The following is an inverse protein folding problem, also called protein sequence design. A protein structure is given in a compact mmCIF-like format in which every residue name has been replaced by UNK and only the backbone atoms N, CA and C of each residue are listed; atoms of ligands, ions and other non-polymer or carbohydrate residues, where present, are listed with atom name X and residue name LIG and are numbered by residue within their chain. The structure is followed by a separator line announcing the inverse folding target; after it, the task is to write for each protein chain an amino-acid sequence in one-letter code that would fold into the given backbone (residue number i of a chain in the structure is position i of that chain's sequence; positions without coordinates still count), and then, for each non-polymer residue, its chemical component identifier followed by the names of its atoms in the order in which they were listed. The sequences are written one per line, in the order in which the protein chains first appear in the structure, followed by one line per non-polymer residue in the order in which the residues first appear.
data_IF_225841354343
#
_entry.id   IF_225841354343
#
_cell.length_a   1.000
_cell.length_b   1.000
_cell.length_c   1.000
_cell.angle_alpha   90.00
_cell.angle_beta   90.00
_cell.angle_gamma   90.00
#
_symmetry.space_group_name_H-M   'P 1'
#
loop_
_entity.id
_entity.type
_entity.pdbx_description
1 polymer ?
#
# COMPACT_ATOMS: atom_id res chain seq x y z
N UNK A 1 36.83 -5.19 -28.11
CA UNK A 1 36.34 -5.09 -29.74
C UNK A 1 34.88 -5.04 -29.85
N UNK A 2 34.19 -4.55 -31.05
CA UNK A 2 33.19 -3.67 -31.38
C UNK A 2 32.12 -4.53 -31.73
N UNK A 3 30.72 -4.53 -31.43
CA UNK A 3 29.52 -5.18 -31.75
C UNK A 3 29.36 -4.89 -33.38
N UNK A 4 29.19 -6.39 -33.59
CA UNK A 4 28.86 -6.63 -35.26
C UNK A 4 27.41 -6.20 -35.19
N UNK A 5 26.25 -6.06 -34.45
CA UNK A 5 25.26 -5.75 -34.53
C UNK A 5 24.33 -4.33 -33.80
N UNK A 6 25.59 -3.55 -33.02
CA UNK A 6 25.45 -1.97 -32.75
C UNK A 6 26.17 -1.17 -32.82
N UNK A 7 27.10 -1.72 -33.21
CA UNK A 7 29.21 -0.79 -33.03
C UNK A 7 29.39 -0.57 -32.19
N UNK A 8 28.25 -0.47 -30.70
CA UNK A 8 29.20 -0.65 -29.52
C UNK A 8 30.73 -0.89 -29.13
N UNK A 9 31.78 -0.12 -28.69
CA UNK A 9 32.60 -0.91 -28.41
C UNK A 9 32.68 -2.10 -26.52
N UNK A 10 33.08 -3.14 -26.85
CA UNK A 10 32.94 -3.97 -25.49
C UNK A 10 34.74 -4.40 -25.38
N UNK A 11 34.67 -4.55 -23.56
CA UNK A 11 35.81 -5.91 -23.60
C UNK A 11 36.32 -6.82 -24.49
N UNK A 12 37.64 -7.17 -24.50
CA UNK A 12 37.64 -8.02 -25.49
C UNK A 12 36.85 -9.62 -25.11
N UNK A 13 36.76 -9.69 -23.79
CA UNK A 13 36.58 -11.37 -23.39
C UNK A 13 34.96 -11.24 -23.01
N UNK A 14 34.44 -9.81 -23.35
CA UNK A 14 32.97 -10.08 -22.88
C UNK A 14 32.09 -10.95 -23.78
N UNK A 15 31.55 -12.03 -23.00
CA UNK A 15 30.06 -12.82 -23.93
C UNK A 15 28.98 -12.29 -24.18
N UNK A 16 29.02 -11.43 -23.94
CA UNK A 16 27.90 -10.37 -24.54
C UNK A 16 27.99 -8.96 -24.84
N UNK A 17 27.09 -8.29 -25.68
CA UNK A 17 26.99 -6.85 -25.78
C UNK A 17 26.46 -5.85 -24.40
N UNK A 18 27.42 -5.48 -23.75
CA UNK A 18 26.79 -4.56 -22.73
C UNK A 18 25.65 -3.20 -23.24
N UNK A 19 25.31 -3.08 -24.29
CA UNK A 19 24.85 -2.33 -24.57
C UNK A 19 23.13 -2.46 -25.64
N UNK A 20 23.44 -3.61 -25.94
CA UNK A 20 22.20 -4.42 -27.32
C UNK A 20 22.13 -5.91 -26.47
N UNK A 21 23.04 -6.54 -25.33
CA UNK A 21 22.59 -8.12 -24.84
C UNK A 21 23.15 -8.84 -26.10
N UNK A 22 23.44 -8.79 -27.41
CA UNK A 22 23.77 -9.31 -28.14
C UNK A 22 25.42 -10.23 -28.42
N UNK A 23 25.15 -11.71 -27.84
CA UNK A 23 26.53 -12.63 -27.86
C UNK A 23 26.90 -12.32 -28.51
N UNK A 24 28.35 -12.35 -28.61
CA UNK A 24 29.58 -12.30 -29.05
C UNK A 24 30.19 -13.34 -29.47
N UNK A 25 30.52 -13.92 -30.55
CA UNK A 25 31.23 -14.98 -30.88
C UNK A 25 32.45 -15.16 -31.13
N UNK A 26 33.02 -15.81 -29.85
CA UNK A 26 34.18 -16.38 -29.99
C UNK A 26 34.68 -17.70 -30.82
N UNK A 27 35.32 -17.83 -31.46
CA UNK A 27 35.59 -19.20 -31.97
C UNK A 27 37.04 -18.86 -31.33
N UNK A 28 37.67 -20.34 -31.35
CA UNK A 28 37.47 -21.43 -32.11
C UNK A 28 38.05 -22.76 -30.95
N UNK A 29 38.01 -24.09 -31.00
CA UNK A 29 37.76 -24.86 -32.24
C UNK A 29 37.80 -26.32 -31.46
N UNK A 30 36.98 -27.44 -32.19
CA UNK A 30 37.09 -28.93 -32.01
C UNK A 30 37.14 -29.00 -30.26
N UNK A 31 35.72 -30.05 -30.06
CA UNK A 31 35.03 -30.77 -30.84
C UNK A 31 35.02 -32.11 -29.40
N UNK A 32 34.17 -33.33 -29.41
CA UNK A 32 33.05 -33.52 -29.59
C UNK A 32 31.95 -34.33 -28.74
N UNK A 33 30.72 -34.34 -29.47
CA UNK A 33 29.19 -35.17 -28.82
C UNK A 33 29.71 -36.16 -27.99
N UNK A 34 28.75 -36.03 -26.52
CA UNK A 34 27.58 -36.60 -26.67
C UNK A 34 26.41 -35.76 -26.02
N UNK A 35 25.24 -35.63 -26.45
CA UNK A 35 23.62 -35.88 -25.41
C UNK A 35 23.63 -36.51 -24.36
N UNK A 36 23.04 -35.97 -23.52
CA UNK A 36 21.74 -36.43 -23.13
C UNK A 36 21.57 -36.00 -22.12
N UNK A 37 20.23 -35.81 -21.73
CA UNK A 37 18.55 -35.53 -21.02
C UNK A 37 19.11 -35.88 -19.63
N UNK A 38 18.99 -35.09 -18.25
CA UNK A 38 18.33 -35.54 -17.44
C UNK A 38 18.42 -34.46 -16.12
N UNK A 39 17.51 -33.78 -15.94
CA UNK A 39 16.08 -34.04 -14.70
C UNK A 39 16.97 -34.05 -13.03
N UNK A 40 16.16 -32.85 -12.48
CA UNK A 40 16.80 -32.74 -11.06
C UNK A 40 15.93 -33.98 -10.84
N UNK A 41 17.27 -34.20 -9.67
CA UNK A 41 17.26 -34.84 -8.22
C UNK A 41 18.11 -34.31 -7.14
N UNK A 42 17.21 -34.43 -6.05
CA UNK A 42 18.28 -34.09 -4.67
C UNK A 42 19.51 -34.01 -4.27
N UNK A 43 20.49 -33.39 -3.74
CA UNK A 43 21.09 -33.09 -2.09
C UNK A 43 22.68 -34.36 -2.14
N UNK A 44 22.92 -33.99 -1.08
CA UNK A 44 24.15 -33.70 -0.39
C UNK A 44 25.85 -34.38 -1.03
N UNK A 45 26.16 -33.47 -1.15
CA UNK A 45 27.76 -33.65 -0.96
C UNK A 45 28.75 -32.63 -0.57
N UNK A 46 28.85 -32.51 0.50
CA UNK A 46 29.55 -31.69 1.28
C UNK A 46 30.91 -31.32 0.22
N UNK A 47 31.54 -30.26 -0.02
CA UNK A 47 32.82 -29.83 -0.05
C UNK A 47 33.12 -28.17 0.41
N UNK A 48 33.67 -28.35 1.68
CA UNK A 48 34.62 -27.27 2.42
C UNK A 48 35.44 -26.49 1.84
N UNK A 49 35.43 -25.44 1.44
CA UNK A 49 36.71 -24.92 0.91
C UNK A 49 36.11 -23.00 1.34
N UNK A 50 36.69 -22.48 2.46
CA UNK A 50 36.68 -21.23 3.03
C UNK A 50 36.78 -19.89 1.87
N UNK A 51 35.59 -18.74 2.13
CA UNK A 51 35.89 -17.61 0.94
C UNK A 51 35.34 -16.58 1.83
N UNK A 52 35.61 -16.74 2.96
CA UNK A 52 35.91 -15.23 3.76
C UNK A 52 34.29 -14.23 4.17
N UNK A 53 32.96 -14.75 4.06
CA UNK A 53 32.12 -14.12 3.86
C UNK A 53 32.00 -12.70 4.67
N UNK A 54 32.28 -11.34 4.21
CA UNK A 54 32.20 -10.05 4.70
C UNK A 54 30.83 -9.98 5.76
N UNK A 55 31.04 -9.16 6.71
CA UNK A 55 30.13 -9.17 7.88
C UNK A 55 28.92 -8.43 6.90
N UNK A 56 29.25 -7.98 5.77
CA UNK A 56 27.90 -7.49 4.67
C UNK A 56 27.21 -7.92 4.33
N UNK A 57 28.13 -9.09 3.56
CA UNK A 57 27.13 -10.18 3.29
C UNK A 57 26.42 -10.77 4.23
N UNK A 58 26.70 -10.96 5.62
CA UNK A 58 25.72 -11.94 6.35
C UNK A 58 24.54 -10.73 6.54
N UNK A 59 24.94 -9.52 6.92
CA UNK A 59 24.04 -8.59 7.07
C UNK A 59 22.64 -8.66 5.80
N UNK A 60 23.09 -8.75 4.97
CA UNK A 60 22.20 -8.29 3.59
C UNK A 60 21.39 -9.67 3.03
N UNK A 61 22.26 -11.33 3.46
CA UNK A 61 20.85 -12.39 2.97
C UNK A 61 20.32 -12.34 4.57
N UNK A 62 20.69 -11.61 6.00
CA UNK A 62 19.57 -11.46 7.11
C UNK A 62 18.42 -10.75 6.63
N UNK A 63 18.77 -9.64 6.25
CA UNK A 63 17.62 -8.41 5.45
C UNK A 63 16.89 -8.91 4.45
N UNK A 64 17.24 -9.80 3.51
CA UNK A 64 16.44 -10.54 2.51
C UNK A 64 14.94 -11.39 3.38
N UNK A 65 16.07 -12.51 4.05
CA UNK A 65 14.81 -13.08 4.73
C UNK A 65 14.33 -12.74 5.87
N UNK A 66 14.67 -11.38 6.69
CA UNK A 66 13.83 -11.24 7.15
C UNK A 66 12.96 -10.13 6.14
N UNK A 67 12.55 -9.90 5.61
CA UNK A 67 11.83 -9.36 4.41
C UNK A 67 10.97 -10.18 3.82
N UNK A 68 11.35 -11.62 3.37
CA UNK A 68 10.63 -12.45 2.77
C UNK A 68 10.22 -13.03 3.93
N UNK A 69 10.44 -13.02 5.25
CA UNK A 69 9.17 -13.84 6.39
C UNK A 69 8.06 -12.60 6.66
N UNK A 70 8.49 -11.47 7.35
CA UNK A 70 7.45 -10.52 7.40
C UNK A 70 6.32 -10.00 6.36
N UNK A 71 6.74 -10.22 5.09
CA UNK A 71 6.13 -10.39 3.83
C UNK A 71 4.91 -11.85 4.02
N UNK A 72 5.49 -12.90 4.54
CA UNK A 72 4.75 -14.51 4.38
C UNK A 72 3.75 -13.75 5.72
N UNK A 73 4.46 -13.19 6.87
CA UNK A 73 3.30 -12.90 7.93
C UNK A 73 2.71 -12.08 7.88
N UNK A 74 2.65 -11.12 6.81
CA UNK A 74 1.92 -10.05 6.71
C UNK A 74 0.74 -10.43 5.87
N UNK A 75 1.06 -11.20 4.81
CA UNK A 75 0.14 -12.27 4.17
C UNK A 75 -0.55 -13.03 4.94
N UNK A 76 0.14 -14.05 5.60
CA UNK A 76 -0.81 -15.12 6.69
C UNK A 76 -2.05 -13.87 7.84
N UNK A 77 -1.74 -12.18 7.79
CA UNK A 77 -2.06 -11.79 8.98
C UNK A 77 -2.98 -11.09 7.83
N UNK A 78 -3.52 -10.63 6.37
CA UNK A 78 -4.57 -9.98 5.74
C UNK A 78 -3.97 -8.64 5.45
N UNK A 79 -2.45 -8.06 5.99
CA UNK A 79 -2.45 -6.95 6.19
C UNK A 79 -1.65 -6.03 5.09
N UNK A 80 -1.69 -6.53 3.99
CA UNK A 80 -0.77 -6.37 3.07
C UNK A 80 -1.35 -6.32 0.91
N UNK A 81 -2.68 -6.80 1.63
CA UNK A 81 -3.25 -7.29 0.23
C UNK A 81 -4.29 -5.56 -0.19
N UNK A 82 -4.60 -4.79 0.87
CA UNK A 82 -5.07 -3.25 0.74
C UNK A 82 -4.48 -2.31 -0.16
N UNK A 83 -3.19 -2.50 0.65
CA UNK A 83 -2.45 -1.15 0.09
C UNK A 83 -0.95 -1.67 0.50
N UNK A 84 0.09 -1.12 -0.74
CA UNK A 84 1.61 -1.27 -0.30
C UNK A 84 2.38 -0.06 0.53
N UNK A 85 1.43 0.96 0.70
CA UNK A 85 1.92 1.74 2.12
C UNK A 85 2.53 1.54 2.88
N UNK A 86 2.30 0.11 3.79
CA UNK A 86 2.74 0.15 5.25
C UNK A 86 3.96 -0.45 5.27
N UNK A 87 4.54 -1.49 3.63
CA UNK A 87 5.43 -1.95 3.02
C UNK A 87 6.91 -0.67 2.94
N UNK A 88 6.31 0.03 2.45
CA UNK A 88 7.51 1.37 2.07
C UNK A 88 7.71 1.90 3.24
N UNK A 89 6.63 2.36 3.98
CA UNK A 89 7.32 2.96 5.44
C UNK A 89 7.71 1.97 6.20
N UNK A 90 7.34 0.79 6.30
CA UNK A 90 8.81 -0.01 7.11
C UNK A 90 10.09 -0.31 6.66
N UNK A 91 10.22 -0.20 4.94
CA UNK A 91 11.80 -0.09 4.55
C UNK A 91 12.28 1.39 4.84
N UNK A 92 11.82 2.43 4.91
CA UNK A 92 11.65 3.93 4.97
C UNK A 92 12.15 3.59 7.13
N UNK A 93 11.42 2.78 7.39
CA UNK A 93 11.99 3.25 8.86
C UNK A 93 13.32 2.73 9.18
N UNK A 94 13.86 1.29 8.87
CA UNK A 94 14.57 0.71 8.95
C UNK A 94 16.11 1.45 8.61
N UNK A 95 15.79 2.02 7.63
CA UNK A 95 16.96 2.72 6.90
C UNK A 95 17.23 4.21 7.82
N UNK A 96 16.19 4.46 8.39
CA UNK A 96 16.20 5.69 9.17
C UNK A 96 16.68 5.36 10.58
N UNK A 97 16.42 4.21 11.54
CA UNK A 97 17.08 3.27 12.81
C UNK A 97 17.74 3.18 12.11
N UNK A 98 18.59 2.69 11.23
CA UNK A 98 19.95 2.23 10.82
C UNK A 98 20.76 3.38 11.30
N UNK A 99 20.70 4.70 10.49
CA UNK A 99 20.83 6.07 10.55
C UNK A 99 21.17 6.37 12.21
N UNK A 100 20.08 6.26 13.02
CA UNK A 100 20.09 6.34 14.70
C UNK A 100 20.96 5.71 14.99
N UNK A 101 20.87 4.22 15.00
CA UNK A 101 22.24 3.26 15.64
C UNK A 101 23.33 3.61 15.50
N UNK A 102 23.72 4.15 14.26
CA UNK A 102 24.97 4.91 13.78
C UNK A 102 25.16 6.17 14.65
N UNK A 103 24.84 7.15 14.62
CA UNK A 103 24.13 7.93 15.11
C UNK A 103 24.32 8.46 16.90
N UNK A 104 23.60 7.60 17.48
CA UNK A 104 23.73 7.58 18.66
C UNK A 104 23.91 6.26 19.79
N UNK A 105 25.06 5.44 19.31
CA UNK A 105 25.79 4.40 19.81
C UNK A 105 25.66 3.44 20.84
N UNK A 106 24.96 4.66 22.02
CA UNK A 106 24.93 4.55 23.60
C UNK A 106 23.26 4.12 23.74
N UNK A 107 22.34 4.22 23.17
CA UNK A 107 21.22 4.09 23.03
C UNK A 107 20.77 1.86 23.03
N UNK A 108 20.42 1.47 23.66
CA UNK A 108 20.03 0.21 24.11
C UNK A 108 19.20 -0.46 22.64
N UNK A 109 19.44 -1.27 22.19
CA UNK A 109 18.96 -1.85 20.93
C UNK A 109 17.45 -2.06 21.37
N UNK A 110 17.15 -2.80 22.73
CA UNK A 110 15.67 -3.36 22.64
C UNK A 110 14.48 -1.69 23.21
N UNK A 111 15.32 -0.86 23.38
CA UNK A 111 14.66 0.93 23.42
C UNK A 111 14.45 1.36 21.99
N UNK A 112 15.41 0.88 21.18
CA UNK A 112 15.36 1.30 19.28
C UNK A 112 13.77 0.65 18.63
N UNK A 113 14.28 -1.33 19.25
CA UNK A 113 13.01 -1.86 18.33
C UNK A 113 11.76 -1.46 19.35
N UNK A 114 11.71 -1.52 20.49
CA UNK A 114 10.42 -0.85 21.23
C UNK A 114 9.43 0.16 20.32
N UNK A 115 10.48 1.54 20.19
CA UNK A 115 10.41 2.58 19.38
C UNK A 115 9.88 2.21 17.99
N UNK A 116 10.51 1.05 17.55
CA UNK A 116 9.98 0.72 15.90
C UNK A 116 8.74 -0.07 15.78
N UNK A 117 8.42 -0.49 16.90
CA UNK A 117 6.77 -1.55 16.91
C UNK A 117 5.79 -0.72 16.81
N UNK A 118 6.03 0.55 18.08
CA UNK A 118 5.43 1.55 17.86
C UNK A 118 4.71 2.44 16.89
N UNK A 119 5.82 2.58 16.25
CA UNK A 119 5.62 2.99 15.26
C UNK A 119 5.18 2.22 13.88
N UNK A 120 5.63 1.12 13.92
CA UNK A 120 4.48 0.45 13.08
C UNK A 120 3.27 0.18 13.29
N UNK A 121 2.95 -0.05 14.69
CA UNK A 121 1.47 -0.27 15.39
C UNK A 121 0.69 1.26 14.76
N UNK A 122 1.04 2.53 15.05
CA UNK A 122 1.05 3.38 14.28
C UNK A 122 0.28 3.75 13.02
N UNK A 123 1.07 3.29 12.19
CA UNK A 123 1.32 3.04 10.58
C UNK A 123 0.06 1.69 10.42
N UNK A 124 0.05 0.89 10.88
CA UNK A 124 -1.22 -0.28 10.50
C UNK A 124 -2.33 0.49 10.98
N UNK A 125 -2.28 1.93 11.94
CA UNK A 125 -3.72 2.01 12.47
C UNK A 125 -4.21 3.15 11.64
N UNK A 126 -3.33 3.58 11.44
CA UNK A 126 -3.54 5.04 10.26
C UNK A 126 -3.98 4.68 8.86
N UNK A 127 -3.26 3.78 8.18
CA UNK A 127 -3.41 2.90 6.93
C UNK A 127 -4.78 2.07 7.02
N UNK A 128 -5.16 1.33 8.06
CA UNK A 128 -6.77 1.09 8.20
C UNK A 128 -7.85 1.85 8.65
N UNK A 129 -7.40 3.02 8.87
CA UNK A 129 -8.46 4.41 9.08
C UNK A 129 -8.47 4.83 7.64
N UNK A 130 -7.86 4.94 6.93
CA UNK A 130 -7.46 5.53 5.13
C UNK A 130 -8.62 5.05 4.56
N UNK A 131 -8.08 3.57 4.84
CA UNK A 131 -8.93 2.40 3.91
C UNK A 131 -10.35 2.51 3.97
N UNK A 132 -10.86 2.56 5.21
CA UNK A 132 -12.41 2.39 5.70
C UNK A 132 -13.18 3.88 5.18
N UNK A 133 -12.21 4.83 5.20
CA UNK A 133 -12.83 6.20 4.85
C UNK A 133 -12.42 6.10 3.41
N UNK A 134 -11.73 5.48 2.43
CA UNK A 134 -11.44 5.29 1.09
C UNK A 134 -12.88 4.08 0.41
N UNK A 135 -13.34 3.36 1.39
CA UNK A 135 -14.21 2.32 0.74
C UNK A 135 -15.85 3.15 1.25
N UNK A 136 -15.68 4.07 1.47
CA UNK A 136 -17.08 4.87 1.46
C UNK A 136 -17.70 6.02 0.82
N UNK A 137 -16.02 6.62 0.19
CA UNK A 137 -16.01 7.92 -0.37
C UNK A 137 -15.83 7.36 -2.07
N UNK A 138 -15.25 6.20 -2.01
CA UNK A 138 -15.35 5.14 -3.72
C UNK A 138 -16.62 4.27 -4.09
N UNK A 139 -17.37 4.07 -2.96
CA UNK A 139 -18.56 3.62 -3.15
C UNK A 139 -20.23 4.31 -3.49
N UNK A 140 -21.16 3.44 -3.99
CA UNK A 140 -21.90 4.31 -4.65
C UNK A 140 -23.20 4.21 -4.24
N UNK A 141 -24.31 4.76 -3.80
CA UNK A 141 -25.55 4.49 -3.42
C UNK A 141 -26.29 3.47 -4.52
N UNK A 142 -27.55 2.25 -4.39
CA UNK A 142 -27.89 1.15 -5.31
C UNK A 142 -28.58 2.18 -6.16
N UNK A 143 -29.13 3.01 -6.03
CA UNK A 143 -30.04 4.02 -7.25
C UNK A 143 -29.17 4.26 -8.48
N UNK A 144 -27.83 5.29 -7.72
CA UNK A 144 -27.05 6.34 -8.72
C UNK A 144 -25.55 5.51 -8.81
N UNK A 145 -25.96 3.91 -9.20
CA UNK A 145 -24.42 2.95 -9.12
C UNK A 145 -22.90 3.93 -9.80
N UNK A 146 -23.41 4.61 -10.62
CA UNK A 146 -21.98 4.98 -11.34
C UNK A 146 -21.59 6.42 -10.70
N UNK A 147 -22.13 6.76 -9.99
CA UNK A 147 -21.56 7.91 -8.98
C UNK A 147 -21.00 7.73 -7.61
N UNK A 148 -19.63 8.06 -7.17
CA UNK A 148 -19.54 7.77 -5.95
C UNK A 148 -19.58 8.91 -5.05
N UNK A 149 -20.16 8.71 -3.38
CA UNK A 149 -19.76 9.45 -2.91
C UNK A 149 -18.76 10.55 -2.46
N UNK A 150 -17.57 10.53 -3.09
CA UNK A 150 -17.08 10.87 -3.22
C UNK A 150 -17.21 12.57 -4.03
N UNK A 151 -17.49 11.90 -5.51
CA UNK A 151 -17.84 12.71 -6.67
C UNK A 151 -19.31 13.50 -6.42
N UNK A 152 -20.09 13.26 -5.90
CA UNK A 152 -21.52 13.90 -5.29
C UNK A 152 -21.18 14.90 -4.74
N UNK A 153 -20.33 14.17 -2.94
CA UNK A 153 -20.29 15.53 -1.92
C UNK A 153 -19.56 16.24 -2.26
N UNK A 154 -18.00 16.00 -3.22
CA UNK A 154 -17.23 17.25 -3.33
C UNK A 154 -18.04 18.03 -4.57
N UNK A 155 -18.90 17.45 -5.19
CA UNK A 155 -19.85 18.92 -5.88
C UNK A 155 -20.70 19.12 -4.90
N UNK A 156 -21.52 19.01 -4.10
CA UNK A 156 -22.57 19.57 -2.96
C UNK A 156 -22.38 20.26 -2.33
N UNK A 157 -20.90 20.03 -1.21
CA UNK A 157 -20.78 20.37 -0.04
C UNK A 157 -19.04 21.43 -0.53
N UNK A 158 -18.94 22.28 0.08
CA UNK A 158 -18.25 23.33 0.25
C UNK A 158 -16.95 22.81 1.50
N UNK A 159 -15.85 22.93 1.58
CA UNK A 159 -15.47 22.44 2.66
C UNK A 159 -15.33 21.17 2.91
N UNK A 160 -15.50 20.30 2.20
CA UNK A 160 -15.65 18.55 2.17
C UNK A 160 -14.09 17.83 3.48
N UNK A 161 -14.88 17.19 4.39
CA UNK A 161 -13.66 16.55 5.14
C UNK A 161 -14.13 15.02 5.56
N UNK A 162 -13.45 13.96 5.33
CA UNK A 162 -13.68 12.52 5.59
C UNK A 162 -12.60 12.20 6.80
N UNK A 163 -13.54 11.97 7.77
CA UNK A 163 -12.32 10.88 8.98
C UNK A 163 -13.34 9.16 9.50
N UNK A 164 -12.41 9.00 9.78
CA UNK A 164 -12.58 7.60 10.33
C UNK A 164 -13.21 8.25 12.04
N UNK A 165 -14.62 7.89 12.69
CA UNK A 165 -14.99 8.08 13.38
C UNK A 165 -14.96 7.10 14.67
N UNK A 166 -14.37 6.16 14.74
CA UNK A 166 -13.88 4.93 15.38
C UNK A 166 -14.90 3.92 15.24
N UNK A 167 -15.77 3.44 16.21
CA UNK A 167 -16.79 2.15 15.97
C UNK A 167 -17.95 2.47 16.93
N UNK A 168 -19.08 2.19 16.52
CA UNK A 168 -20.47 1.66 17.37
C UNK A 168 -20.11 0.91 18.35
N UNK A 169 -21.56 0.62 19.64
CA UNK A 169 -21.63 -0.11 20.15
C UNK A 169 -21.53 -1.82 19.68
N UNK A 170 -21.98 -1.66 18.53
CA UNK A 170 -22.13 -3.12 18.17
C UNK A 170 -20.28 -3.79 17.26
N UNK A 171 -20.10 -2.53 17.24
CA UNK A 171 -17.85 -2.76 16.80
C UNK A 171 -17.87 -2.34 15.32
N UNK A 172 -19.04 -2.48 14.89
CA UNK A 172 -19.07 -1.52 13.11
C UNK A 172 -17.90 -0.60 13.44
N UNK A 173 -17.88 0.05 11.81
CA UNK A 173 -16.82 1.10 12.26
C UNK A 173 -17.20 2.50 11.72
N UNK A 174 -17.41 3.27 12.14
CA UNK A 174 -17.90 4.95 11.70
C UNK A 174 -17.24 5.52 10.36
N UNK A 175 -17.28 6.47 9.68
CA UNK A 175 -16.71 7.05 8.75
C UNK A 175 -17.70 8.56 9.35
N UNK A 176 -16.83 9.55 9.23
CA UNK A 176 -17.82 10.65 9.62
C UNK A 176 -17.44 11.59 7.89
N UNK A 177 -18.51 12.53 7.43
CA UNK A 177 -18.02 13.34 6.46
C UNK A 177 -19.08 14.98 6.94
N UNK A 178 -17.76 15.94 6.96
CA UNK A 178 -18.25 17.21 7.21
C UNK A 178 -18.45 18.11 6.08
N UNK A 179 -18.96 18.90 5.90
CA UNK A 179 -19.47 20.10 4.72
C UNK A 179 -20.19 20.81 4.53
N UNK A 180 -20.16 22.19 4.26
CA UNK A 180 -21.39 23.23 4.18
C UNK A 180 -22.19 22.99 2.87
N UNK A 181 -23.07 23.52 2.99
CA UNK A 181 -24.23 24.17 1.98
C UNK A 181 -25.23 24.72 1.97
N UNK A 182 -26.12 25.01 1.19
CA UNK A 182 -27.44 26.00 1.08
C UNK A 182 -28.47 24.97 1.65
N UNK A 183 -29.28 25.04 2.85
CA UNK A 183 -29.87 24.53 3.47
C UNK A 183 -31.36 25.49 3.61
N UNK A 184 -32.37 25.27 3.25
CA UNK A 184 -33.38 26.28 3.18
C UNK A 184 -33.00 27.54 3.11
N UNK A 185 -32.17 28.06 1.70
CA UNK A 185 -31.83 29.20 1.81
C UNK A 185 -30.38 29.68 2.58
N UNK A 186 -30.47 29.29 4.02
CA UNK A 186 -29.05 29.32 5.14
C UNK A 186 -27.72 28.71 4.42
N UNK A 187 -27.00 29.13 4.82
CA UNK A 187 -25.15 28.72 4.77
C UNK A 187 -25.53 27.78 5.81
N UNK A 188 -24.78 26.59 5.79
CA UNK A 188 -25.38 25.61 7.11
C UNK A 188 -24.55 24.55 7.25
N UNK A 189 -23.88 23.73 8.54
CA UNK A 189 -23.08 22.62 8.35
C UNK A 189 -23.10 20.97 8.47
N UNK A 190 -22.96 20.78 7.61
CA UNK A 190 -23.60 19.34 7.50
C UNK A 190 -22.53 18.13 8.16
N UNK A 191 -23.22 16.94 8.63
CA UNK A 191 -22.44 16.15 9.51
C UNK A 191 -23.09 14.95 9.30
N UNK A 192 -22.39 14.03 8.12
CA UNK A 192 -22.89 12.80 7.61
C UNK A 192 -21.88 11.61 8.49
N UNK A 193 -22.95 10.69 9.05
CA UNK A 193 -22.31 9.57 9.72
C UNK A 193 -22.96 8.64 8.71
N UNK A 194 -21.80 7.45 8.63
CA UNK A 194 -21.57 6.16 7.73
C UNK A 194 -21.18 4.98 8.81
N UNK A 195 -22.12 3.61 8.87
CA UNK A 195 -21.70 2.97 9.17
C UNK A 195 -21.30 1.70 8.08
N UNK A 196 -20.05 1.07 8.32
CA UNK A 196 -19.42 0.37 7.89
C UNK A 196 -19.06 -1.13 8.48
N UNK A 197 -20.01 -1.83 7.47
CA UNK A 197 -19.98 -3.19 8.00
C UNK A 197 -19.39 -4.37 7.00
N UNK A 198 -18.44 -5.31 6.93
CA UNK A 198 -17.74 -5.92 6.17
C UNK A 198 -17.73 -5.76 5.01
N UNK A 199 -18.49 -6.09 4.00
CA UNK A 199 -19.17 -5.99 2.49
C UNK A 199 -19.50 -5.00 2.24
N UNK A 200 -20.28 -3.91 3.11
CA UNK A 200 -21.04 -2.89 2.71
C UNK A 200 -21.29 -2.08 3.47
N UNK A 201 -21.82 -1.09 3.60
CA UNK A 201 -21.91 0.48 3.67
C UNK A 201 -23.24 1.22 4.10
N UNK A 202 -23.99 1.72 5.23
CA UNK A 202 -25.11 2.82 5.35
C UNK A 202 -25.10 4.26 5.60
N UNK A 203 -25.53 5.35 5.18
CA UNK A 203 -25.78 6.51 5.79
C UNK A 203 -26.78 6.15 7.11
N UNK A 204 -26.05 6.35 8.32
CA UNK A 204 -26.51 6.37 9.26
C UNK A 204 -26.93 7.24 10.39
N UNK A 205 -26.77 8.54 9.99
CA UNK A 205 -26.99 9.61 10.79
C UNK A 205 -27.13 11.01 9.86
N UNK A 206 -27.83 11.98 9.87
CA UNK A 206 -26.76 13.08 9.51
C UNK A 206 -27.24 14.35 10.04
N UNK A 207 -26.80 15.15 10.34
CA UNK A 207 -26.58 16.74 11.24
C UNK A 207 -26.47 18.18 10.56
N UNK A 208 -27.45 18.72 10.42
CA UNK A 208 -27.66 20.09 9.92
C UNK A 208 -27.57 21.03 11.39
N UNK A 209 -26.84 22.05 10.99
CA UNK A 209 -26.25 22.82 11.97
C UNK A 209 -26.33 21.99 13.61
N UNK A 210 -25.58 20.73 13.94
CA UNK A 210 -25.62 20.25 14.98
C UNK A 210 -26.62 19.57 15.27
N UNK A 211 -27.97 19.86 14.63
CA UNK A 211 -29.21 18.79 14.95
C UNK A 211 -29.09 17.61 14.19
N UNK A 212 -30.01 16.97 14.81
CA UNK A 212 -30.39 15.60 14.30
C UNK A 212 -31.54 15.31 13.01
N UNK A 213 -31.18 15.15 11.81
CA UNK A 213 -32.37 14.73 10.80
C UNK A 213 -32.74 13.49 10.81
N UNK A 214 -34.45 13.62 11.16
CA UNK A 214 -34.78 11.95 10.78
C UNK A 214 -34.56 11.48 10.00
N UNK A 215 -34.72 9.96 9.16
CA UNK A 215 -34.15 9.14 8.71
C UNK A 215 -35.00 9.84 7.28
N UNK A 216 -36.27 10.28 7.06
CA UNK A 216 -36.80 10.17 5.73
C UNK A 216 -36.07 11.61 4.98
N UNK A 217 -35.78 12.55 5.68
CA UNK A 217 -35.13 13.90 5.73
C UNK A 217 -33.72 13.40 5.37
N UNK A 218 -32.78 12.97 6.33
CA UNK A 218 -31.41 12.21 5.99
C UNK A 218 -31.66 11.79 4.42
N UNK A 219 -32.71 10.87 4.23
CA UNK A 219 -32.84 10.06 2.49
C UNK A 219 -32.98 10.79 1.50
N UNK A 220 -34.19 12.23 1.87
CA UNK A 220 -34.42 12.94 1.17
C UNK A 220 -32.73 14.10 0.28
N UNK A 221 -32.47 14.61 1.56
CA UNK A 221 -31.05 15.09 1.21
C UNK A 221 -29.72 14.44 1.09
N UNK A 222 -29.99 13.07 0.86
CA UNK A 222 -29.13 11.82 0.37
C UNK A 222 -29.17 12.32 -1.05
N UNK A 223 -30.41 12.15 -1.50
CA UNK A 223 -31.03 11.53 -2.84
C UNK A 223 -30.67 13.32 -3.61
N UNK A 224 -30.91 14.30 -2.86
CA UNK A 224 -30.64 15.79 -3.58
C UNK A 224 -29.41 15.68 -4.14
N UNK A 225 -28.53 14.74 -3.14
CA UNK A 225 -26.81 15.35 -3.60
C UNK A 225 -26.67 14.51 -4.75
N UNK A 226 -27.03 13.71 -5.18
CA UNK A 226 -26.80 13.05 -6.44
C UNK A 226 -27.94 13.50 -7.22
N UNK A 227 -28.99 13.65 -7.16
CA UNK A 227 -29.79 14.37 -8.50
C UNK A 227 -29.28 15.92 -9.09
N UNK A 228 -28.97 16.44 -7.98
CA UNK A 228 -27.84 17.51 -8.22
C UNK A 228 -26.90 17.19 -9.27
N UNK A 229 -25.59 16.21 -9.07
CA UNK A 229 -25.09 15.61 -9.26
C UNK A 229 -25.01 15.66 -11.01
N UNK A 230 -26.38 14.84 -10.96
CA UNK A 230 -26.69 14.05 -12.67
C UNK A 230 -27.42 15.36 -13.07
N UNK A 231 -27.86 16.28 -12.63
CA UNK A 231 -27.69 17.55 -13.22
C UNK A 231 -26.39 18.43 -13.78
N UNK A 232 -26.07 18.25 -13.36
CA UNK A 232 -24.29 19.15 -13.45
C UNK A 232 -23.62 18.43 -14.81
N UNK A 233 -23.84 17.36 -15.36
CA UNK A 233 -22.94 16.44 -15.96
C UNK A 233 -24.04 16.05 -17.26
#
# INVERSE_FOLDING_TARGET
MFCKHCGAQNNDNAKFCAVCGAKTEIGSSIGEVTNNTIAYNQESGNVESDKKQSKLGKIVNGIISFIAASYLLGSLVGLFEKSPIPFLVFIGIEFLLEIIKHKFPKIPEPLIFAVEIIILIICINSANAAGVVNSVKKGSPKNNPNVTYEEAFDNFFANAEWKSAGKDDEGNKLVKFTGNCTYFDEYSSAVVTFTVYDDTFTVSSMKMNGQELGEILTYAMIERVFDEYDQSY
#
